data_IF_405153367808
#
_entry.id   IF_405153367808
#
_cell.length_a   1.000
_cell.length_b   1.000
_cell.length_c   1.000
_cell.angle_alpha   90.00
_cell.angle_beta   90.00
_cell.angle_gamma   90.00
#
_symmetry.space_group_name_H-M   'P 1'
#
loop_
_entity.id
_entity.type
_entity.pdbx_description
1 polymer ?
#
# COMPACT_ATOMS: atom_id res chain seq x y z
N UNK A 1 7.79 14.17 19.64
CA UNK A 1 6.58 13.29 18.97
C UNK A 1 5.51 13.11 19.21
N UNK A 2 4.36 13.72 19.68
CA UNK A 2 3.16 13.08 20.39
C UNK A 2 2.48 11.31 19.80
N UNK A 3 2.80 10.83 20.48
CA UNK A 3 1.84 9.37 20.54
C UNK A 3 0.34 8.87 20.35
N UNK A 4 -0.30 10.37 21.17
CA UNK A 4 -1.57 10.20 21.48
C UNK A 4 -2.29 10.29 19.72
N UNK A 5 -3.16 9.98 19.07
CA UNK A 5 -4.52 10.61 18.38
C UNK A 5 -4.63 12.07 18.58
N UNK A 6 -4.70 13.07 17.56
CA UNK A 6 -5.80 14.07 17.74
C UNK A 6 -6.88 13.66 17.71
N UNK A 7 -7.66 14.95 18.21
CA UNK A 7 -9.28 14.53 17.88
C UNK A 7 -9.69 14.50 16.71
N UNK A 8 -9.09 14.91 16.02
CA UNK A 8 -9.52 14.89 14.33
C UNK A 8 -8.87 13.55 13.47
N UNK A 9 -7.86 13.02 13.92
CA UNK A 9 -6.89 11.87 13.82
C UNK A 9 -8.47 10.57 14.08
N UNK A 10 -8.71 10.54 15.48
CA UNK A 10 -9.60 9.72 15.97
C UNK A 10 -11.03 9.71 15.37
N UNK A 11 -11.64 11.14 14.84
CA UNK A 11 -12.67 11.10 13.84
C UNK A 11 -12.90 10.85 12.46
N UNK A 12 -11.06 10.78 11.87
CA UNK A 12 -10.90 10.64 10.77
C UNK A 12 -11.35 8.78 10.47
N UNK A 13 -10.63 8.40 11.37
CA UNK A 13 -10.33 7.16 11.32
C UNK A 13 -12.27 6.17 12.03
N UNK A 14 -12.56 6.60 12.58
CA UNK A 14 -13.97 6.22 12.98
C UNK A 14 -14.90 6.67 12.05
N UNK A 15 -14.67 7.80 11.17
CA UNK A 15 -15.48 7.74 10.21
C UNK A 15 -14.71 6.81 8.50
N UNK A 16 -13.70 6.53 8.34
CA UNK A 16 -13.35 5.78 7.55
C UNK A 16 -13.67 4.19 8.12
N UNK A 17 -13.92 4.07 9.70
CA UNK A 17 -14.50 2.53 9.85
C UNK A 17 -16.51 2.78 9.58
N UNK A 18 -16.67 3.66 9.97
CA UNK A 18 -18.01 3.95 9.67
C UNK A 18 -18.46 3.66 8.45
N UNK A 19 -17.72 4.09 7.49
CA UNK A 19 -18.17 4.22 6.03
C UNK A 19 -17.80 2.97 4.84
N UNK A 20 -16.90 2.12 5.60
CA UNK A 20 -16.97 0.62 5.06
C UNK A 20 -17.31 -0.52 5.92
N UNK A 21 -18.02 0.13 6.80
CA UNK A 21 -19.17 -1.20 7.66
C UNK A 21 -20.33 -0.85 6.89
N UNK A 22 -20.55 -0.18 5.48
CA UNK A 22 -21.81 -0.38 5.15
C UNK A 22 -21.32 -1.70 3.94
N UNK A 23 -20.46 -2.09 3.55
CA UNK A 23 -19.91 -3.17 3.04
C UNK A 23 -20.06 -4.12 3.42
N UNK A 24 -20.69 -5.51 2.45
CA UNK A 24 -20.18 -6.64 3.26
C UNK A 24 -18.59 -6.91 2.44
N UNK A 25 -17.43 -6.59 2.57
CA UNK A 25 -16.59 -6.57 1.91
C UNK A 25 -16.06 -8.13 1.87
N UNK A 26 -15.90 -8.99 3.35
CA UNK A 26 -16.04 -10.19 3.43
C UNK A 26 -16.57 -11.24 2.64
N UNK A 27 -17.32 -11.19 2.64
CA UNK A 27 -18.33 -12.17 1.95
C UNK A 27 -18.23 -11.60 -0.14
N UNK A 28 -18.71 -10.83 -0.16
CA UNK A 28 -17.95 -10.23 -1.19
C UNK A 28 -16.69 -10.88 -1.82
N UNK A 29 -15.21 -10.96 -1.29
CA UNK A 29 -14.63 -11.73 -1.43
C UNK A 29 -14.27 -13.12 -1.53
N UNK A 30 -15.46 -13.58 -1.12
CA UNK A 30 -15.58 -15.30 -0.85
C UNK A 30 -16.45 -15.35 -2.32
N UNK A 31 -17.22 -14.55 -2.46
CA UNK A 31 -17.82 -14.92 -3.63
C UNK A 31 -17.13 -14.63 -5.04
N UNK A 32 -15.89 -13.74 -4.88
CA UNK A 32 -14.91 -13.42 -6.23
C UNK A 32 -14.27 -14.65 -6.32
N UNK A 33 -13.95 -15.26 -5.28
CA UNK A 33 -13.19 -16.62 -5.43
C UNK A 33 -13.94 -17.55 -6.28
N UNK A 34 -15.06 -17.51 -6.44
CA UNK A 34 -15.72 -18.43 -7.27
C UNK A 34 -15.98 -18.04 -8.88
N UNK A 35 -15.04 -17.12 -9.53
CA UNK A 35 -15.02 -16.66 -10.57
C UNK A 35 -16.06 -15.44 -11.03
N UNK A 36 -16.88 -15.21 -9.66
CA UNK A 36 -18.15 -13.97 -10.24
C UNK A 36 -17.22 -12.38 -9.40
N UNK A 37 -18.00 -11.56 -10.65
CA UNK A 37 -17.73 -10.35 -10.20
C UNK A 37 -18.32 -9.43 -9.62
N UNK A 38 -18.21 -9.89 -7.96
CA UNK A 38 -18.79 -9.76 -6.79
C UNK A 38 -18.45 -8.31 -5.94
N UNK A 39 -17.18 -8.15 -6.33
CA UNK A 39 -16.03 -7.07 -5.40
C UNK A 39 -17.01 -5.80 -5.33
N UNK A 40 -17.68 -5.31 -4.64
CA UNK A 40 -18.09 -3.76 -4.31
C UNK A 40 -17.09 -2.84 -4.76
N UNK A 41 -17.67 -1.54 -6.21
CA UNK A 41 -16.69 -0.55 -5.91
C UNK A 41 -16.79 0.31 -5.03
N UNK A 42 -15.65 0.20 -4.21
CA UNK A 42 -15.45 1.88 -3.17
C UNK A 42 -15.12 2.33 -3.40
N UNK A 43 -14.69 3.07 -5.04
CA UNK A 43 -13.89 4.69 -5.41
C UNK A 43 -14.75 5.82 -4.88
N UNK A 44 -16.82 5.39 -5.29
CA UNK A 44 -17.24 6.32 -4.82
C UNK A 44 -17.37 6.47 -3.44
N UNK A 45 -17.47 5.88 -3.00
CA UNK A 45 -17.37 5.99 -1.06
C UNK A 45 -16.18 6.69 -0.88
N UNK A 46 -14.97 6.54 -1.48
CA UNK A 46 -13.81 7.04 -0.84
C UNK A 46 -13.63 8.26 -1.65
N UNK A 47 -14.43 9.01 -2.61
CA UNK A 47 -14.48 10.41 -3.27
C UNK A 47 -15.28 10.86 -1.92
N UNK A 48 -16.53 10.27 -1.73
CA UNK A 48 -17.71 11.19 -0.41
C UNK A 48 -17.12 11.11 0.59
N UNK A 49 -15.92 10.46 0.81
CA UNK A 49 -15.18 10.46 1.94
C UNK A 49 -13.98 11.80 2.07
N UNK A 50 -13.59 12.01 0.70
CA UNK A 50 -12.52 12.87 0.86
C UNK A 50 -11.06 12.07 0.38
N UNK A 51 -11.11 10.95 0.82
CA UNK A 51 -9.63 10.00 0.70
C UNK A 51 -8.85 10.41 -0.75
N UNK A 52 -9.04 10.38 -2.13
CA UNK A 52 -8.40 10.35 -2.95
C UNK A 52 -7.40 11.77 -2.75
N UNK A 53 -7.63 13.00 -2.05
CA UNK A 53 -7.39 14.11 -1.97
C UNK A 53 -6.71 14.51 -0.53
N UNK A 54 -6.39 12.86 0.65
CA UNK A 54 -5.79 13.13 1.46
C UNK A 54 -4.57 13.54 1.49
N UNK A 55 -3.62 13.28 0.83
CA UNK A 55 -2.07 14.11 0.35
C UNK A 55 -1.88 15.24 -0.22
N UNK A 56 -2.97 15.50 -1.11
CA UNK A 56 -2.91 16.47 -2.12
C UNK A 56 -3.33 18.25 -1.21
N UNK A 57 -2.30 19.32 -1.67
CA UNK A 57 -2.72 20.48 -0.66
C UNK A 57 -3.61 20.99 -1.34
N UNK A 58 -4.42 21.95 0.05
CA UNK A 58 -5.71 22.79 -0.38
C UNK A 58 -5.70 23.57 -0.99
N UNK A 59 -4.65 23.87 -1.66
CA UNK A 59 -4.70 24.91 -3.02
C UNK A 59 -4.99 24.02 -4.33
N UNK A 60 -4.88 22.93 -4.49
CA UNK A 60 -5.23 21.88 -5.53
C UNK A 60 -6.55 21.23 -4.64
N UNK A 61 -7.26 21.77 -4.09
CA UNK A 61 -8.20 21.45 -3.53
C UNK A 61 -8.04 19.94 -2.85
N UNK A 62 -7.33 19.66 -2.36
CA UNK A 62 -7.07 18.47 -1.39
C UNK A 62 -7.20 18.69 -0.13
N UNK A 63 -6.84 18.00 0.65
CA UNK A 63 -7.00 17.64 2.55
C UNK A 63 -5.55 18.20 3.15
N UNK A 64 -4.49 18.52 2.41
CA UNK A 64 -3.35 18.92 3.03
C UNK A 64 -2.73 17.75 4.18
N UNK A 65 -3.39 16.92 4.35
CA UNK A 65 -3.15 15.94 5.69
C UNK A 65 -1.49 15.22 5.68
N UNK A 66 -1.29 14.71 6.54
CA UNK A 66 0.00 13.44 6.81
C UNK A 66 -0.19 12.24 6.23
N UNK A 67 1.21 11.76 6.39
CA UNK A 67 1.03 10.37 5.50
C UNK A 67 0.22 9.05 6.68
N UNK A 68 0.77 9.78 7.83
CA UNK A 68 -0.29 8.85 9.28
C UNK A 68 -1.82 9.22 9.15
N UNK A 69 -2.36 10.16 8.64
CA UNK A 69 -3.58 10.30 8.07
C UNK A 69 -4.30 9.33 7.15
N UNK A 70 -3.60 8.94 6.10
CA UNK A 70 -3.37 8.23 5.19
C UNK A 70 -3.28 6.56 5.95
N UNK A 71 -2.31 6.39 6.34
CA UNK A 71 -2.31 5.26 7.15
C UNK A 71 -3.19 4.89 8.17
N UNK A 72 -3.81 6.09 8.44
CA UNK A 72 -5.13 5.59 9.66
C UNK A 72 -6.23 5.10 8.75
N UNK A 73 -6.68 5.91 7.58
CA UNK A 73 -7.46 5.22 6.60
C UNK A 73 -7.65 3.45 6.28
N UNK A 74 -5.77 3.54 5.61
CA UNK A 74 -5.70 1.88 4.98
C UNK A 74 -5.56 0.95 5.93
N UNK A 75 -5.82 1.35 7.66
CA UNK A 75 -5.33 0.38 8.38
C UNK A 75 -7.03 0.32 8.68
N UNK A 76 -8.21 1.20 8.61
CA UNK A 76 -9.55 0.47 8.57
C UNK A 76 -10.01 -0.07 7.13
N UNK A 77 -9.10 -0.34 5.87
CA UNK A 77 -9.61 -0.72 4.82
C UNK A 77 -9.29 -2.32 5.22
N UNK A 78 -7.51 -2.35 5.72
CA UNK A 78 -6.65 -3.21 6.41
C UNK A 78 -8.13 -4.46 7.42
N UNK A 79 -8.34 -3.68 7.91
CA UNK A 79 -9.39 -4.53 9.12
C UNK A 79 -10.45 -5.47 8.25
N UNK A 80 -10.96 -4.86 7.28
CA UNK A 80 -12.50 -5.65 6.69
C UNK A 80 -11.72 -6.12 5.32
N UNK A 81 -10.41 -5.80 4.79
CA UNK A 81 -10.10 -6.48 3.28
C UNK A 81 -10.71 -5.37 2.36
N UNK A 82 -11.21 -4.37 2.55
CA UNK A 82 -11.63 -3.45 1.66
C UNK A 82 -10.56 -3.27 0.04
N UNK A 83 -11.07 -3.19 -0.95
CA UNK A 83 -10.07 -3.17 -1.71
C UNK A 83 -10.77 -1.77 -2.77
N UNK A 84 -10.24 -0.59 -1.86
CA UNK A 84 -10.38 0.22 -2.13
C UNK A 84 -9.30 1.42 -3.05
N UNK A 85 -8.96 1.40 -4.19
CA UNK A 85 -7.55 1.89 -4.96
C UNK A 85 -6.76 3.01 -4.40
N UNK A 86 -6.64 3.23 -3.18
CA UNK A 86 -5.72 4.24 -2.53
C UNK A 86 -4.13 4.12 -2.59
N UNK A 87 -3.87 2.38 -2.45
CA UNK A 87 -2.41 1.46 -2.49
C UNK A 87 -1.90 2.35 -3.40
N UNK A 88 -2.75 2.41 -5.03
CA UNK A 88 -1.58 3.20 -5.98
C UNK A 88 -1.78 4.95 -5.87
N UNK A 89 -3.19 5.29 -5.28
CA UNK A 89 -3.30 6.35 -5.82
C UNK A 89 -2.42 7.37 -4.85
N UNK A 90 -2.21 7.15 -3.74
CA UNK A 90 -1.99 8.05 -2.75
C UNK A 90 0.04 8.48 -2.58
N UNK A 91 0.48 7.05 -2.97
CA UNK A 91 1.83 7.50 -3.24
C UNK A 91 2.24 8.28 -5.19
N UNK A 92 1.43 8.05 -5.80
CA UNK A 92 0.91 8.98 -7.09
C UNK A 92 0.79 10.46 -7.00
N UNK A 93 -0.46 10.57 -6.10
CA UNK A 93 -0.32 11.97 -6.24
C UNK A 93 0.38 12.81 -5.29
N UNK A 94 1.47 11.98 -4.13
CA UNK A 94 2.15 12.53 -3.40
C UNK A 94 3.27 13.13 -4.30
N UNK A 95 3.83 12.11 -5.35
CA UNK A 95 5.13 12.96 -6.30
C UNK A 95 3.95 13.92 -7.15
N UNK A 96 3.13 14.03 -7.49
CA UNK A 96 2.57 15.19 -8.30
C UNK A 96 2.33 16.50 -7.51
N UNK A 97 1.79 16.10 -6.43
CA UNK A 97 2.05 17.56 -5.41
C UNK A 97 3.45 18.31 -5.00
N UNK A 98 4.32 16.93 -5.11
CA UNK A 98 5.53 18.16 -5.03
C UNK A 98 6.28 18.56 -6.68
N UNK A 99 4.90 18.33 -7.85
CA UNK A 99 6.00 18.37 -9.17
C UNK A 99 4.41 20.11 -9.88
N UNK A 100 5.57 20.98 -9.53
CA UNK A 100 4.93 22.55 -10.30
C UNK A 100 4.05 22.03 -11.86
N UNK A 101 4.74 21.25 -12.45
CA UNK A 101 4.23 20.96 -13.62
C UNK A 101 2.88 20.23 -14.14
N UNK A 102 2.79 19.19 -12.86
CA UNK A 102 1.50 18.40 -12.35
C UNK A 102 0.62 19.33 -12.09
N UNK A 103 0.33 20.39 -11.51
CA UNK A 103 -1.26 21.29 -10.93
C UNK A 103 -2.31 21.55 -11.48
N UNK A 104 -2.24 20.92 -12.93
CA UNK A 104 -3.86 20.89 -14.16
C UNK A 104 -4.32 19.60 -13.67
N UNK A 105 -3.93 18.19 -12.77
CA UNK A 105 -3.71 17.08 -12.91
C UNK A 105 -4.31 16.89 -11.06
N UNK A 106 -3.92 17.71 -10.42
CA UNK A 106 -4.40 17.80 -9.33
C UNK A 106 -5.86 17.88 -8.37
N UNK A 107 -6.42 18.72 -9.17
CA UNK A 107 -8.07 19.28 -9.32
C UNK A 107 -8.54 17.76 -8.97
N UNK A 108 -8.73 17.09 -10.37
CA UNK A 108 -9.61 16.12 -10.56
C UNK A 108 -8.74 14.57 -9.79
N UNK A 109 -7.39 14.75 -9.40
CA UNK A 109 -7.39 13.65 -8.48
C UNK A 109 -7.78 14.38 -7.16
N UNK A 110 -7.31 15.49 -6.56
CA UNK A 110 -8.05 15.04 -5.03
C UNK A 110 -9.69 15.27 -5.18
N UNK A 111 -10.51 15.60 -5.89
CA UNK A 111 -11.58 14.94 -6.02
C UNK A 111 -12.41 13.67 -6.11
N UNK A 112 -11.11 12.74 -6.75
CA UNK A 112 -11.20 11.53 -7.15
C UNK A 112 -12.23 11.24 -8.51
N UNK A 113 -12.33 12.54 -9.36
CA UNK A 113 -13.48 12.31 -10.80
C UNK A 113 -12.08 11.73 -11.24
N UNK A 114 -10.71 11.82 -11.39
CA UNK A 114 -9.63 10.53 -12.31
C UNK A 114 -9.09 9.88 -10.84
N UNK A 115 -8.35 8.81 -11.26
CA UNK A 115 -7.75 7.97 -10.17
C UNK A 115 -6.45 7.47 -10.83
N UNK A 116 -5.23 8.10 -10.14
CA UNK A 116 -4.01 7.80 -10.30
C UNK A 116 -3.90 6.38 -9.58
N UNK A 117 -2.31 5.55 -10.92
CA UNK A 117 -1.90 4.71 -9.79
C UNK A 117 -0.45 4.57 -10.15
N UNK A 118 0.52 4.37 -8.71
CA UNK A 118 1.59 4.48 -8.52
C UNK A 118 2.13 3.83 -9.28
N UNK A 119 3.42 3.51 -9.86
CA UNK A 119 4.46 2.47 -10.79
C UNK A 119 5.41 2.61 -9.95
N UNK A 120 6.04 0.95 -8.96
CA UNK A 120 6.71 0.85 -8.10
C UNK A 120 8.39 1.16 -8.91
N UNK A 121 9.16 1.62 -7.84
CA UNK A 121 9.90 1.48 -8.77
C UNK A 121 11.69 1.88 -7.12
N UNK A 122 12.04 0.84 -6.90
CA UNK A 122 12.67 0.84 -5.93
C UNK A 122 13.56 1.91 -6.08
N UNK A 123 14.07 2.92 -4.99
CA UNK A 123 15.27 3.92 -5.23
C UNK A 123 16.56 3.05 -4.76
N UNK A 124 17.88 3.65 -5.03
CA UNK A 124 19.06 2.67 -5.13
C UNK A 124 19.22 2.76 -2.85
N UNK A 125 19.70 2.26 -2.57
CA UNK A 125 20.11 1.46 -1.46
C UNK A 125 21.38 0.82 -1.52
N UNK A 126 22.13 0.60 -0.25
CA UNK A 126 23.30 -0.13 -0.10
C UNK A 126 23.54 -1.26 -0.62
N UNK A 127 22.44 -2.21 -0.89
CA UNK A 127 22.29 -3.38 -2.21
C UNK A 127 21.56 -3.19 -3.44
N UNK A 128 21.16 -2.16 -4.09
CA UNK A 128 21.46 -1.51 -4.83
C UNK A 128 21.13 -0.48 -5.45
N UNK A 129 22.31 -0.31 -6.08
CA UNK A 129 22.83 0.58 -6.25
C UNK A 129 22.07 2.08 -7.55
N UNK A 130 21.18 1.23 -7.88
CA UNK A 130 20.52 1.80 -9.10
C UNK A 130 18.92 1.41 -8.51
N UNK A 131 18.00 2.42 -9.58
CA UNK A 131 16.53 2.38 -9.34
C UNK A 131 16.17 0.96 -9.92
N UNK A 132 15.38 0.28 -9.14
CA UNK A 132 14.72 -0.94 -9.86
C UNK A 132 13.61 -1.72 -9.69
N UNK A 133 12.95 -2.41 -10.89
CA UNK A 133 11.62 -3.03 -10.20
C UNK A 133 11.15 -4.06 -10.01
N UNK A 134 10.36 -4.55 -9.01
CA UNK A 134 10.10 -5.53 -8.56
C UNK A 134 10.18 -6.81 -9.74
N UNK A 135 11.09 -8.01 -9.60
CA UNK A 135 10.47 -8.86 -10.94
C UNK A 135 9.29 -9.98 -10.29
N UNK A 136 8.48 -10.47 -11.63
CA UNK A 136 7.71 -11.12 -11.29
C UNK A 136 7.82 -12.60 -11.13
N UNK A 137 9.12 -13.04 -10.90
CA UNK A 137 9.56 -14.27 -10.94
C UNK A 137 10.27 -13.68 -9.46
N UNK A 138 10.58 -12.93 -9.32
CA UNK A 138 11.86 -13.04 -7.73
C UNK A 138 12.98 -13.41 -7.44
N UNK A 139 13.56 -13.41 -9.06
CA UNK A 139 14.88 -14.07 -9.22
C UNK A 139 16.41 -12.60 -9.91
N UNK A 140 15.37 -11.95 -10.59
CA UNK A 140 15.90 -10.91 -11.04
C UNK A 140 15.18 -9.53 -10.54
N UNK A 141 15.96 -8.35 -10.73
CA UNK A 141 15.27 -6.75 -10.51
C UNK A 141 15.79 -6.50 -11.39
N UNK A 142 14.56 -6.24 -12.62
CA UNK A 142 14.49 -5.61 -13.98
C UNK A 142 15.20 -3.96 -13.50
N UNK A 143 15.45 -3.16 -14.38
CA UNK A 143 15.62 -1.63 -14.05
C UNK A 143 14.53 -0.90 -13.91
N UNK A 144 14.59 0.34 -13.87
CA UNK A 144 13.25 1.38 -13.88
C UNK A 144 13.04 1.58 -15.53
N UNK A 145 12.05 1.75 -15.74
CA UNK A 145 11.75 2.60 -17.13
C UNK A 145 12.63 3.13 -17.67
N UNK A 146 12.88 3.01 -19.15
CA UNK A 146 13.75 4.14 -19.34
C UNK A 146 12.79 5.41 -20.21
N UNK A 147 12.66 6.70 -20.41
CA UNK A 147 12.56 7.75 -21.28
C UNK A 147 13.60 8.38 -21.79
N UNK A 148 12.60 8.78 -23.22
CA UNK A 148 13.75 9.23 -24.14
C UNK A 148 12.90 10.79 -24.58
N UNK A 149 13.75 11.78 -24.67
CA UNK A 149 13.03 12.93 -24.93
C UNK A 149 12.38 12.88 -25.87
N UNK A 150 11.50 14.20 -25.92
CA UNK A 150 10.06 14.27 -27.14
C UNK A 150 10.02 15.76 -27.23
N UNK A 151 9.31 16.04 -28.65
CA UNK A 151 9.31 16.87 -28.79
C UNK A 151 7.90 17.65 -27.88
N UNK A 152 7.64 19.03 -27.73
CA UNK A 152 6.67 18.96 -26.98
C UNK A 152 5.75 20.05 -27.99
N UNK A 153 4.22 18.77 -28.14
CA UNK A 153 3.72 19.05 -29.40
C UNK A 153 2.42 20.17 -28.73
N UNK A 154 2.24 20.61 -27.94
CA UNK A 154 1.59 21.58 -27.52
C UNK A 154 1.77 22.50 -26.43
N UNK A 155 3.22 22.47 -26.00
CA UNK A 155 3.52 23.76 -25.37
C UNK A 155 3.82 23.59 -23.63
N UNK A 156 2.84 22.25 -23.46
CA UNK A 156 2.96 22.27 -21.54
C UNK A 156 3.97 20.94 -21.78
N UNK A 157 5.03 21.80 -20.80
CA UNK A 157 6.17 21.09 -20.32
C UNK A 157 7.23 20.45 -20.89
N UNK A 158 7.95 19.46 -20.44
CA UNK A 158 9.27 18.66 -20.77
C UNK A 158 7.98 17.87 -21.32
N UNK A 159 8.41 16.98 -22.46
CA UNK A 159 7.58 15.77 -22.78
C UNK A 159 8.87 14.75 -23.33
N UNK A 160 8.25 12.99 -22.51
CA UNK A 160 9.04 11.85 -23.20
C UNK A 160 7.97 11.05 -23.52
N UNK A 161 9.09 9.81 -24.46
CA UNK A 161 8.43 8.58 -25.08
C UNK A 161 9.44 7.39 -23.60
N UNK A 162 8.20 7.10 -23.18
CA UNK A 162 8.61 5.49 -21.77
C UNK A 162 8.50 4.85 -22.26
N UNK A 163 9.13 3.90 -22.06
CA UNK A 163 9.36 2.37 -22.54
C UNK A 163 10.19 1.79 -21.05
N UNK A 164 8.92 0.29 -20.66
CA UNK A 164 9.53 -0.84 -19.44
C UNK A 164 8.07 -1.35 -19.40
N UNK A 165 9.05 -2.57 -18.80
CA UNK A 165 7.39 -3.33 -17.77
C UNK A 165 7.53 -3.41 -16.13
N UNK A 166 5.84 -3.40 -15.72
CA UNK A 166 5.96 -3.21 -14.22
C UNK A 166 5.49 -4.76 -14.25
N UNK A 167 5.39 -5.61 -13.09
CA UNK A 167 4.91 -6.33 -12.51
C UNK A 167 3.96 -5.97 -11.12
N UNK A 168 2.67 -6.68 -10.89
CA UNK A 168 2.02 -6.10 -9.53
C UNK A 168 1.57 -4.99 -9.53
N UNK A 169 1.37 -4.12 -10.74
CA UNK A 169 0.93 -2.89 -9.94
C UNK A 169 -0.07 -3.05 -9.42
N UNK A 170 -0.08 -2.26 -8.07
CA UNK A 170 -1.07 -1.81 -7.36
C UNK A 170 -2.05 -0.78 -7.79
N UNK A 171 -3.28 -1.34 -7.84
CA UNK A 171 -4.68 -0.60 -8.72
C UNK A 171 -4.26 0.00 -9.79
N UNK A 172 -3.60 -0.15 -10.71
CA UNK A 172 -2.86 -0.20 -12.22
C UNK A 172 -4.37 -0.56 -13.19
N UNK A 173 -5.35 -1.50 -13.01
CA UNK A 173 -6.47 -1.07 -13.56
C UNK A 173 -7.56 -0.72 -13.27
N UNK A 174 -7.63 -0.13 -14.29
CA UNK A 174 -9.00 1.59 -14.05
C UNK A 174 -8.34 2.30 -13.81
N UNK A 175 -6.74 2.59 -13.64
CA UNK A 175 -6.31 3.85 -13.82
C UNK A 175 -6.13 4.85 -14.40
N UNK A 176 -6.62 5.94 -14.63
CA UNK A 176 -6.69 7.20 -15.61
C UNK A 176 -5.05 7.67 -15.96
N UNK A 177 -4.40 7.75 -15.23
CA UNK A 177 -3.14 7.87 -15.07
C UNK A 177 -2.15 7.21 -14.03
N UNK A 178 -0.72 7.06 -15.33
CA UNK A 178 -0.18 6.30 -14.18
C UNK A 178 1.38 7.07 -13.82
N UNK A 179 1.51 7.02 -12.75
CA UNK A 179 2.73 7.92 -12.32
C UNK A 179 3.81 7.02 -11.53
N UNK A 180 5.21 7.64 -11.73
CA UNK A 180 5.82 6.65 -11.05
C UNK A 180 7.70 7.07 -11.78
N UNK A 181 8.64 6.59 -11.78
CA UNK A 181 9.87 6.88 -11.83
C UNK A 181 10.54 6.40 -13.13
N UNK A 182 11.17 6.98 -14.05
CA UNK A 182 11.88 6.91 -15.48
C UNK A 182 13.18 7.45 -14.91
N UNK A 183 14.16 6.40 -16.57
CA UNK A 183 15.45 7.00 -16.40
C UNK A 183 15.73 7.98 -17.87
N UNK A 184 15.86 9.24 -17.52
CA UNK A 184 16.31 9.72 -18.43
C UNK A 184 17.68 10.39 -18.91
N UNK A 185 18.71 9.92 -19.66
CA UNK A 185 19.91 9.82 -20.04
C UNK A 185 20.33 9.73 -18.75
N UNK A 186 19.81 8.52 -17.66
CA UNK A 186 20.67 7.95 -17.41
C UNK A 186 20.22 8.09 -15.42
N UNK A 187 19.22 9.29 -15.60
CA UNK A 187 19.00 10.11 -14.14
C UNK A 187 17.71 10.12 -14.13
N UNK A 188 17.13 9.45 -13.08
CA UNK A 188 15.61 9.72 -12.59
C UNK A 188 15.07 10.91 -12.33
N UNK A 189 13.93 10.49 -13.36
CA UNK A 189 13.02 11.57 -13.08
C UNK A 189 11.20 11.43 -13.43
N UNK A 190 10.40 12.07 -13.01
CA UNK A 190 9.39 11.76 -11.96
C UNK A 190 8.58 11.90 -13.53
N UNK A 191 7.47 10.78 -13.98
CA UNK A 191 6.89 10.88 -15.27
C UNK A 191 5.45 10.49 -14.55
N UNK A 192 4.66 11.32 -15.62
CA UNK A 192 2.51 10.75 -15.72
C UNK A 192 2.55 10.61 -17.21
N UNK A 193 1.64 9.45 -16.99
CA UNK A 193 1.49 9.21 -18.44
C UNK A 193 -0.40 8.43 -17.99
N UNK A 194 -0.82 9.13 -19.31
CA UNK A 194 -2.32 8.79 -19.48
C UNK A 194 -2.46 7.46 -19.67
N UNK A 195 -3.52 6.29 -18.78
CA UNK A 195 -3.25 4.64 -19.24
C UNK A 195 -4.11 4.37 -20.58
N UNK A 196 -4.49 5.20 -21.19
CA UNK A 196 -5.09 5.41 -22.27
C UNK A 196 -4.56 5.40 -23.69
N UNK A 197 -3.04 6.10 -23.32
CA UNK A 197 -2.18 6.58 -24.16
C UNK A 197 -1.37 5.69 -25.64
N UNK A 198 -1.66 5.63 -26.83
CA UNK A 198 -1.07 4.78 -27.22
C UNK A 198 0.77 3.98 -26.52
N UNK A 199 0.74 2.74 -26.71
CA UNK A 199 1.99 1.89 -26.23
C UNK A 199 1.86 1.53 -24.68
N UNK A 200 0.89 2.10 -23.71
CA UNK A 200 0.19 1.09 -22.56
C UNK A 200 -0.79 0.59 -22.53
N UNK A 201 -0.06 -0.68 -22.03
CA UNK A 201 -1.10 -2.02 -21.94
C UNK A 201 -1.26 -2.06 -20.37
N UNK A 202 -2.20 -2.36 -19.65
CA UNK A 202 -2.31 -2.43 -18.31
C UNK A 202 -3.26 -3.97 -17.96
N UNK A 203 -2.00 -4.95 -18.40
CA UNK A 203 -3.24 -6.11 -17.64
C UNK A 203 -3.86 -6.79 -16.55
N UNK A 204 -5.22 -6.78 -16.13
CA UNK A 204 -5.04 -7.64 -14.92
C UNK A 204 -4.99 -8.51 -14.64
N UNK A 205 -4.25 -8.98 -13.57
CA UNK A 205 -3.40 -9.95 -13.03
C UNK A 205 -4.58 -10.89 -12.04
N UNK A 206 -5.12 -12.08 -12.09
CA UNK A 206 -5.96 -12.94 -11.69
C UNK A 206 -4.58 -13.61 -10.49
N UNK A 207 -5.45 -13.52 -9.64
CA UNK A 207 -4.41 -13.65 -8.09
C UNK A 207 -5.11 -14.63 -7.00
N UNK A 208 -4.48 -15.21 -6.22
CA UNK A 208 -5.03 -16.06 -4.76
C UNK A 208 -5.47 -15.20 -3.96
N UNK A 209 -5.59 -13.38 -3.66
CA UNK A 209 -6.02 -12.56 -3.09
C UNK A 209 -6.82 -11.46 -4.14
N UNK A 210 -8.22 -12.25 -4.00
CA UNK A 210 -9.30 -11.46 -5.02
C UNK A 210 -9.83 -10.21 -4.72
N UNK A 211 -9.45 -9.68 -2.99
CA UNK A 211 -9.62 -8.55 -2.66
C UNK A 211 -8.59 -7.12 -3.16
N UNK A 212 -7.59 -7.79 -3.84
CA UNK A 212 -6.90 -6.57 -4.24
C UNK A 212 -6.61 -6.11 -5.96
N UNK A 213 -6.85 -5.03 -6.31
CA UNK A 213 -6.44 -5.32 -7.52
C UNK A 213 -4.96 -5.01 -8.26
N UNK A 214 -4.57 -5.56 -8.94
CA UNK A 214 -3.17 -5.74 -9.67
C UNK A 214 -3.16 -5.97 -11.12
N UNK A 215 -2.01 -5.32 -11.53
CA UNK A 215 -2.06 -5.10 -13.14
C UNK A 215 -0.71 -5.29 -13.60
N UNK A 216 -0.36 -6.03 -14.77
CA UNK A 216 1.23 -6.05 -15.36
C UNK A 216 0.91 -4.71 -16.28
N UNK A 217 2.00 -3.39 -16.32
CA UNK A 217 2.14 -1.81 -17.12
C UNK A 217 3.22 -2.51 -17.70
N UNK A 218 2.69 -2.72 -19.34
CA UNK A 218 3.88 -2.27 -20.31
C UNK A 218 3.79 -0.77 -21.51
N UNK A 219 4.58 -0.40 -20.78
CA UNK A 219 5.28 0.98 -22.01
C UNK A 219 6.15 0.42 -23.07
N UNK A 220 5.59 0.59 -24.07
CA UNK A 220 6.46 1.02 -25.55
C UNK A 220 6.22 2.25 -26.09
N UNK A 221 7.01 3.43 -25.84
CA UNK A 221 7.23 4.62 -26.14
C UNK A 221 5.98 5.66 -25.88
N UNK A 222 5.38 5.38 -25.05
CA UNK A 222 4.23 5.52 -24.32
C UNK A 222 4.57 7.07 -23.78
N UNK A 223 3.64 8.18 -24.39
CA UNK A 223 4.01 10.09 -24.50
C UNK A 223 3.54 9.50 -22.81
N UNK A 224 4.56 10.72 -22.18
CA UNK A 224 4.66 10.83 -20.92
C UNK A 224 5.05 12.74 -20.50
N UNK A 225 4.44 13.19 -19.62
CA UNK A 225 5.15 14.18 -19.05
C UNK A 225 5.87 14.23 -18.07
N UNK A 226 7.14 15.04 -18.29
CA UNK A 226 8.67 14.89 -17.19
C UNK A 226 7.74 16.14 -16.19
N UNK A 227 8.09 15.35 -14.79
CA UNK A 227 7.61 15.94 -13.76
C UNK A 227 9.24 16.54 -12.82
N UNK A 228 8.75 17.96 -13.07
CA UNK A 228 10.17 18.06 -12.38
C UNK A 228 9.77 18.47 -10.66
N UNK A 229 9.48 17.02 -10.07
CA UNK A 229 9.59 16.62 -8.86
C UNK A 229 10.85 15.68 -8.43
N UNK A 230 11.73 16.85 -7.37
CA UNK A 230 12.82 16.27 -7.03
C UNK A 230 13.27 14.65 -6.45
N UNK A 231 14.26 14.61 -6.64
CA UNK A 231 14.79 12.96 -6.61
C UNK A 231 14.26 12.42 -5.10
N UNK A 232 14.21 12.95 -4.41
CA UNK A 232 13.66 12.89 -2.66
C UNK A 232 12.27 12.60 -2.67
N UNK A 233 11.90 13.54 -3.23
CA UNK A 233 10.24 13.19 -3.36
C UNK A 233 9.69 11.35 -4.42
N UNK A 234 10.49 11.58 -5.24
CA UNK A 234 10.53 10.05 -6.11
C UNK A 234 10.74 9.16 -5.08
N UNK A 235 11.76 8.97 -4.11
CA UNK A 235 12.06 8.07 -3.26
C UNK A 235 11.21 7.93 -2.08
N UNK A 236 10.68 8.75 -1.61
CA UNK A 236 9.36 9.44 -0.69
C UNK A 236 8.50 8.37 -1.01
N UNK A 237 7.85 8.53 -2.61
CA UNK A 237 6.60 7.61 -2.80
C UNK A 237 6.77 6.31 -2.67
N UNK A 238 7.86 5.77 -3.07
CA UNK A 238 8.06 4.69 -2.68
C UNK A 238 8.30 3.79 -1.27
N UNK A 239 8.68 4.58 -0.28
CA UNK A 239 8.85 3.98 1.03
C UNK A 239 7.18 4.74 1.93
N UNK A 240 7.00 5.30 1.10
CA UNK A 240 5.21 6.08 1.71
C UNK A 240 4.13 5.11 1.10
N UNK A 241 4.15 4.20 -0.06
CA UNK A 241 3.76 2.92 -0.57
C UNK A 241 4.15 1.90 0.48
N UNK A 242 4.86 1.37 1.10
CA UNK A 242 5.51 0.44 1.97
C UNK A 242 4.54 0.62 3.22
N UNK A 243 4.92 2.22 3.58
CA UNK A 243 4.46 2.20 4.84
C UNK A 243 2.58 2.19 4.96
N UNK A 244 2.06 2.88 4.11
CA UNK A 244 0.51 2.33 3.99
C UNK A 244 0.41 0.41 3.44
N UNK A 245 0.78 -0.02 3.01
CA UNK A 245 0.74 -0.95 2.98
C UNK A 245 0.74 -2.06 4.36
N UNK A 246 2.10 -1.09 5.19
CA UNK A 246 2.14 -1.49 6.50
C UNK A 246 1.08 -1.28 7.42
N UNK A 247 0.45 -0.35 6.88
CA UNK A 247 -0.96 0.14 8.18
C UNK A 247 -2.22 -0.41 7.71
N UNK A 248 -2.13 -1.19 6.82
CA UNK A 248 -3.36 -2.30 6.07
C UNK A 248 -2.82 -3.00 6.77
N UNK A 249 -1.82 -4.04 6.62
CA UNK A 249 -1.01 -5.35 7.15
C UNK A 249 -1.65 -5.80 8.94
N UNK A 250 -1.31 -3.87 9.23
CA UNK A 250 -1.53 -3.96 10.78
C UNK A 250 -2.96 -3.85 11.51
N UNK A 251 -3.92 -3.44 10.57
CA UNK A 251 -5.42 -3.31 10.31
C UNK A 251 -6.02 -4.65 10.38
N UNK A 252 -5.45 -5.33 9.41
CA UNK A 252 -5.88 -6.77 9.36
C UNK A 252 -5.47 -7.78 10.53
N UNK A 253 -4.09 -7.32 11.17
CA UNK A 253 -3.49 -8.16 12.41
C UNK A 253 -4.37 -7.46 13.78
N UNK A 254 -4.84 -6.36 13.94
CA UNK A 254 -5.90 -6.22 14.87
C UNK A 254 -7.47 -6.99 14.92
N UNK A 255 -7.80 -7.18 13.06
CA UNK A 255 -8.89 -7.97 13.08
C UNK A 255 -8.87 -9.53 13.72
N UNK A 256 -7.67 -9.90 13.20
CA UNK A 256 -7.40 -11.75 13.28
C UNK A 256 -7.56 -11.78 14.34
N UNK A 257 -6.75 -10.82 15.27
CA UNK A 257 -6.43 -10.99 17.35
C UNK A 257 -7.59 -10.64 17.13
N UNK A 258 -9.16 -9.50 17.21
CA UNK A 258 -9.55 -9.34 18.08
C UNK A 258 -10.98 -10.88 18.05
N UNK A 259 -10.82 -11.54 16.59
CA UNK A 259 -11.79 -12.69 15.98
C UNK A 259 -11.61 -13.63 16.95
N UNK A 260 -9.77 -13.99 16.60
CA UNK A 260 -9.80 -15.59 17.86
C UNK A 260 -9.42 -14.95 19.34
N UNK A 261 -9.74 -13.91 19.85
CA UNK A 261 -10.09 -13.83 21.24
C UNK A 261 -11.23 -14.14 21.19
N UNK A 262 -12.04 -13.51 20.52
CA UNK A 262 -13.74 -13.51 20.90
C UNK A 262 -14.03 -15.14 20.58
N UNK A 263 -13.48 -15.96 19.71
CA UNK A 263 -13.43 -17.18 19.93
C UNK A 263 -13.32 -18.41 20.46
N UNK A 264 -11.69 -17.66 21.16
CA UNK A 264 -11.34 -18.13 22.23
C UNK A 264 -11.79 -18.19 23.92
N UNK A 265 -12.55 -17.13 23.84
CA UNK A 265 -13.70 -17.09 24.93
C UNK A 265 -14.55 -17.78 25.19
N UNK A 266 -15.90 -18.15 23.77
CA UNK A 266 -16.40 -18.67 23.47
C UNK A 266 -16.64 -20.18 23.11
N UNK A 267 -15.50 -21.00 22.64
CA UNK A 267 -15.26 -21.98 22.47
C UNK A 267 -14.73 -22.89 23.38
N UNK A 268 -15.54 -23.79 23.67
CA UNK A 268 -15.21 -24.65 24.30
C UNK A 268 -14.55 -25.68 24.20
N UNK A 269 -13.94 -26.69 24.82
CA UNK A 269 -13.28 -28.14 24.74
C UNK A 269 -13.13 -28.46 26.13
N UNK A 270 -12.97 -29.71 26.26
CA UNK A 270 -12.77 -30.70 27.85
C UNK A 270 -12.97 -30.21 28.94
N UNK A 271 -14.13 -29.27 29.00
CA UNK A 271 -14.95 -28.25 30.03
C UNK A 271 -14.68 -27.32 30.63
N UNK A 272 -14.15 -26.54 29.65
CA UNK A 272 -13.86 -25.00 29.85
C UNK A 272 -13.17 -24.38 28.34
N UNK A 273 -13.52 -22.89 28.44
CA UNK A 273 -12.83 -22.67 27.01
C UNK A 273 -11.88 -22.43 26.67
N UNK A 274 -11.44 -22.55 25.54
CA UNK A 274 -10.28 -22.94 24.36
C UNK A 274 -9.19 -21.78 24.97
N UNK A 275 -9.25 -20.75 25.34
CA UNK A 275 -8.88 -19.43 25.47
C UNK A 275 -8.58 -19.25 27.54
N UNK A 276 -8.57 -20.36 28.11
CA UNK A 276 -8.22 -20.72 29.36
C UNK A 276 -6.60 -21.36 29.07
N UNK A 277 -5.90 -22.11 27.57
CA UNK A 277 -4.91 -22.78 27.91
C UNK A 277 -3.87 -21.86 27.83
N UNK A 278 -2.95 -22.36 28.27
CA UNK A 278 -1.65 -21.06 27.76
C UNK A 278 -1.36 -21.21 26.67
N UNK A 279 -1.28 -22.33 26.23
CA UNK A 279 -0.65 -22.63 24.78
C UNK A 279 -1.41 -21.60 23.78
N UNK A 280 -2.98 -21.32 23.89
CA UNK A 280 -3.92 -20.47 22.96
C UNK A 280 -3.47 -18.88 23.51
N UNK A 281 -3.33 -18.70 24.79
CA UNK A 281 -2.61 -17.17 25.61
C UNK A 281 -1.39 -16.89 25.02
N UNK A 282 -0.55 -17.60 25.09
CA UNK A 282 0.91 -16.97 24.40
C UNK A 282 0.76 -17.03 22.94
N UNK A 283 0.22 -18.06 22.33
CA UNK A 283 0.01 -17.51 20.74
C UNK A 283 -0.94 -15.98 20.38
N UNK A 284 -1.95 -15.68 21.24
CA UNK A 284 -2.62 -14.79 21.03
C UNK A 284 -1.43 -13.14 21.64
N UNK A 285 -1.08 -13.49 22.74
CA UNK A 285 -0.17 -12.86 23.87
C UNK A 285 0.84 -12.00 21.88
N UNK A 286 1.55 -13.42 21.70
CA UNK A 286 2.40 -13.09 20.85
C UNK A 286 1.91 -12.13 19.62
N UNK A 287 0.88 -12.20 18.83
CA UNK A 287 -0.04 -11.91 17.94
C UNK A 287 -0.27 -10.07 18.97
N UNK A 288 -0.63 -9.75 19.94
CA UNK A 288 -0.33 -8.70 19.89
C UNK A 288 0.57 -7.79 20.50
N UNK A 289 1.47 -8.79 21.11
CA UNK A 289 2.65 -7.94 21.01
C UNK A 289 3.47 -7.48 19.64
N UNK A 290 3.44 -8.34 18.60
CA UNK A 290 3.99 -7.78 17.08
C UNK A 290 2.89 -6.36 16.77
N UNK A 291 1.54 -6.92 16.88
CA UNK A 291 0.55 -5.62 16.66
C UNK A 291 1.19 -4.69 17.43
N UNK A 292 1.47 -4.21 18.52
CA UNK A 292 1.51 -3.38 19.19
C UNK A 292 2.72 -2.11 18.73
N UNK A 293 4.07 -3.35 18.79
CA UNK A 293 5.37 -3.22 17.92
C UNK A 293 5.52 -2.57 16.47
N UNK A 294 4.28 -3.05 16.03
CA UNK A 294 4.02 -2.36 14.88
C UNK A 294 3.20 -1.08 14.49
N UNK A 295 2.63 -1.17 15.47
CA UNK A 295 1.65 0.41 15.63
C UNK A 295 2.94 1.58 16.19
N UNK A 296 3.76 1.42 16.98
CA UNK A 296 4.51 1.92 17.62
C UNK A 296 5.45 2.70 16.14
N UNK A 297 6.16 1.62 15.07
CA UNK A 297 6.69 1.84 13.73
C UNK A 297 6.29 2.99 13.20
N UNK A 298 4.32 2.16 12.78
CA UNK A 298 3.87 3.28 11.79
C UNK A 298 3.19 4.53 12.50
N UNK A 299 3.18 5.05 13.61
CA UNK A 299 3.66 6.42 14.43
C UNK A 299 4.95 6.84 13.83
N UNK A 300 5.91 6.31 13.86
CA UNK A 300 7.20 6.76 14.03
C UNK A 300 7.06 7.39 12.30
N UNK A 301 7.33 5.92 11.56
CA UNK A 301 7.22 6.24 9.95
C UNK A 301 6.09 7.46 9.88
N UNK A 302 4.88 7.58 10.21
CA UNK A 302 4.13 8.84 9.97
C UNK A 302 4.55 10.15 9.84
N UNK A 303 5.39 9.68 11.58
CA UNK A 303 5.89 11.31 11.49
C UNK A 303 7.24 11.81 11.32
N UNK A 304 7.93 10.79 10.58
CA UNK A 304 9.36 11.14 10.64
C UNK A 304 8.89 11.69 8.97
N UNK A 305 7.88 11.41 8.12
CA UNK A 305 7.83 11.74 6.75
C UNK A 305 8.08 13.39 6.82
N UNK A 306 7.61 14.16 7.40
CA UNK A 306 7.58 15.53 7.84
C UNK A 306 8.19 16.08 8.88
N UNK A 307 8.32 15.03 9.56
CA UNK A 307 9.64 15.55 10.51
C UNK A 307 10.87 15.18 10.97
N UNK A 308 11.46 14.18 9.96
CA UNK A 308 12.61 13.71 9.81
C UNK A 308 12.81 13.32 9.07
N UNK A 309 12.80 13.88 7.44
CA UNK A 309 12.57 13.38 6.07
C UNK A 309 13.54 12.36 5.83
N UNK A 310 14.41 12.53 6.04
CA UNK A 310 15.87 11.86 6.29
C UNK A 310 15.77 10.62 7.29
N UNK A 311 15.19 10.30 8.24
CA UNK A 311 14.63 9.30 8.75
C UNK A 311 13.53 7.82 8.23
N UNK A 312 12.71 9.03 7.15
CA UNK A 312 11.72 8.03 7.12
C UNK A 312 11.95 7.12 5.92
N UNK A 313 12.87 6.39 5.22
CA UNK A 313 13.00 5.51 4.60
C UNK A 313 13.64 4.35 5.29
N UNK A 314 14.20 4.65 6.80
CA UNK A 314 14.55 3.78 7.68
C UNK A 314 13.05 3.08 7.96
N UNK A 315 12.61 4.47 8.95
CA UNK A 315 11.01 4.23 9.81
C UNK A 315 9.94 3.46 8.27
N UNK A 316 10.16 3.90 7.52
CA UNK A 316 9.06 3.02 6.71
C UNK A 316 9.43 1.64 6.21
N UNK A 317 11.21 1.23 5.95
CA UNK A 317 11.21 -0.05 5.93
C UNK A 317 11.02 -0.78 7.43
N UNK A 318 11.38 -0.32 8.22
CA UNK A 318 11.04 -0.77 9.39
C UNK A 318 9.66 -1.53 9.76
N UNK A 319 8.86 -0.55 9.63
CA UNK A 319 7.34 -1.26 9.84
C UNK A 319 6.81 -1.95 8.91
N UNK A 320 7.49 -1.78 7.54
CA UNK A 320 6.73 -2.77 6.70
C UNK A 320 8.00 -4.20 6.99
N UNK A 321 8.70 -4.27 7.22
CA UNK A 321 9.61 -5.71 7.58
C UNK A 321 8.60 -6.23 8.89
N UNK A 322 8.22 -5.61 10.08
CA UNK A 322 7.43 -5.44 10.97
C UNK A 322 5.86 -6.09 10.81
N UNK A 323 5.05 -5.26 10.27
CA UNK A 323 4.03 -5.29 9.91
C UNK A 323 3.81 -6.45 9.12
N UNK A 324 4.61 -7.16 7.99
CA UNK A 324 4.07 -8.04 7.34
C UNK A 324 4.69 -9.68 7.61
N UNK A 325 5.59 -9.49 8.77
CA UNK A 325 5.53 -11.01 9.97
C UNK A 325 4.69 -10.59 10.68
N UNK A 326 4.11 -9.88 11.03
CA UNK A 326 3.34 -9.86 12.31
C UNK A 326 1.78 -10.11 11.12
N UNK A 327 1.36 -9.95 10.55
CA UNK A 327 0.92 -10.57 9.45
C UNK A 327 0.04 -11.54 9.59
N UNK A 328 1.43 -12.62 8.58
CA UNK A 328 1.70 -13.54 8.64
C UNK A 328 1.50 -15.13 10.32
N UNK A 329 2.30 -14.18 10.98
CA UNK A 329 1.87 -14.84 12.08
C UNK A 329 0.02 -14.46 12.80
N UNK A 330 -0.38 -13.68 12.43
CA UNK A 330 -1.50 -13.19 13.61
C UNK A 330 -2.54 -14.02 12.20
N UNK A 331 -2.70 -14.47 11.04
CA UNK A 331 -3.11 -15.00 9.92
C UNK A 331 -3.19 -16.12 9.83
N UNK A 332 -2.45 -16.98 10.76
CA UNK A 332 -1.82 -18.46 11.12
C UNK A 332 -2.59 -18.61 12.40
N UNK A 333 -2.04 -18.00 13.35
CA UNK A 333 -3.15 -17.98 14.69
C UNK A 333 -4.28 -18.33 14.53
N UNK A 334 -4.85 -17.23 13.43
CA UNK A 334 -6.25 -17.02 13.22
C UNK A 334 -6.93 -18.59 12.81
N UNK A 335 -6.53 -19.57 11.91
CA UNK A 335 -6.46 -20.11 11.61
C UNK A 335 -6.08 -21.31 12.80
N UNK A 336 -5.37 -21.47 12.99
CA UNK A 336 -5.00 -22.53 14.51
C UNK A 336 -6.10 -22.49 15.53
N UNK A 337 -6.30 -21.33 15.67
CA UNK A 337 -7.14 -20.95 17.43
C UNK A 337 -8.63 -21.79 16.52
N UNK A 338 -9.18 -21.50 15.58
CA UNK A 338 -10.70 -21.59 14.92
C UNK A 338 -10.44 -23.23 14.43
N UNK A 339 -9.18 -23.85 14.27
CA UNK A 339 -9.21 -24.93 14.13
C UNK A 339 -9.91 -25.22 12.93
N UNK A 340 -10.44 -27.04 12.72
CA UNK A 340 -11.37 -27.12 11.31
C UNK A 340 -11.95 -25.95 10.63
N UNK A 341 -12.65 -25.21 11.30
CA UNK A 341 -13.26 -24.18 10.43
C UNK A 341 -12.45 -23.04 10.42
N UNK A 342 -11.49 -22.35 11.11
CA UNK A 342 -10.92 -21.34 10.14
C UNK A 342 -9.51 -21.91 9.18
N UNK A 343 -9.91 -23.10 8.51
CA UNK A 343 -9.01 -23.62 7.47
C UNK A 343 -10.54 -23.98 6.11
N UNK A 344 -11.98 -23.40 6.30
CA UNK A 344 -13.31 -23.30 5.42
C UNK A 344 -13.12 -22.28 5.16
N UNK A 345 -14.07 -22.27 4.00
CA UNK A 345 -14.62 -21.06 3.07
C UNK A 345 -15.71 -20.20 4.13
N UNK A 346 -16.05 -20.91 4.80
CA UNK A 346 -16.99 -20.76 6.28
C UNK A 346 -16.82 -19.63 6.90
N UNK A 347 -15.31 -19.59 7.11
CA UNK A 347 -14.40 -18.69 8.18
C UNK A 347 -13.72 -17.29 7.38
N UNK A 348 -13.78 -16.25 7.45
CA UNK A 348 -12.70 -15.46 7.20
C UNK A 348 -11.34 -15.57 7.28
N UNK A 349 -11.01 -16.54 8.09
CA UNK A 349 -9.40 -16.62 8.18
C UNK A 349 -8.84 -16.96 6.73
N UNK A 350 -8.95 -17.76 6.32
CA UNK A 350 -8.43 -18.13 4.74
C UNK A 350 -7.87 -16.50 3.98
N UNK A 351 -9.39 -16.14 4.17
CA UNK A 351 -9.29 -14.29 3.22
C UNK A 351 -8.16 -13.11 4.02
N UNK A 352 -8.04 -13.59 5.13
CA UNK A 352 -7.29 -13.05 5.86
C UNK A 352 -5.34 -13.27 5.17
N UNK A 353 -5.65 -14.45 4.75
CA UNK A 353 -4.30 -15.53 5.03
C UNK A 353 -4.14 -15.19 3.48
N UNK A 354 -4.83 -15.03 2.83
CA UNK A 354 -4.31 -15.14 1.29
C UNK A 354 -3.88 -13.63 1.09
N UNK A 355 -4.32 -12.99 1.78
CA UNK A 355 -3.96 -11.50 1.84
C UNK A 355 -2.62 -11.30 2.61
N UNK A 356 -2.22 -11.83 3.93
CA UNK A 356 -0.86 -11.93 4.20
C UNK A 356 0.01 -12.68 3.21
N UNK A 357 -0.40 -13.87 2.29
CA UNK A 357 0.82 -14.02 1.28
C UNK A 357 0.94 -13.28 0.24
N UNK A 358 0.04 -12.17 -0.03
CA UNK A 358 0.05 -11.62 -1.28
C UNK A 358 1.21 -10.07 -0.84
N UNK A 359 0.40 -9.67 0.54
CA UNK A 359 1.04 -8.32 0.74
C UNK A 359 2.72 -8.26 1.61
N UNK A 360 2.75 -9.88 1.81
CA UNK A 360 4.55 -9.81 2.29
C UNK A 360 5.62 -9.88 1.37
N UNK A 361 4.74 -9.92 -0.24
CA UNK A 361 6.49 -9.77 -1.62
C UNK A 361 5.47 -8.85 -2.55
N UNK A 362 4.47 -7.42 -1.88
CA UNK A 362 4.59 -6.69 -2.77
C UNK A 362 5.63 -5.40 -2.17
N UNK A 363 5.88 -4.43 -3.13
CA UNK A 363 6.79 -3.53 -3.05
C UNK A 363 8.12 -3.83 -2.68
N UNK A 364 9.38 -4.52 -3.12
CA UNK A 364 10.17 -5.19 -2.79
C UNK A 364 10.14 -6.42 -1.11
N UNK A 365 8.73 -6.32 -0.99
CA UNK A 365 8.35 -7.54 -0.50
C UNK A 365 9.13 -7.48 1.13
N UNK A 366 8.64 -8.12 2.69
CA UNK A 366 9.15 -7.87 4.00
C UNK A 366 10.78 -8.33 4.10
N UNK A 367 11.36 -8.84 3.24
CA UNK A 367 13.12 -9.51 3.12
C UNK A 367 13.57 -7.85 2.79
N UNK A 368 13.22 -7.70 1.49
CA UNK A 368 13.88 -6.41 1.31
C UNK A 368 13.72 -5.32 2.24
N UNK A 369 12.68 -5.03 2.78
CA UNK A 369 12.84 -4.15 3.80
C UNK A 369 13.78 -4.25 4.99
N UNK A 370 13.47 -5.50 5.10
CA UNK A 370 14.49 -5.77 6.56
C UNK A 370 16.26 -5.79 5.93
N UNK A 371 16.05 -5.95 4.76
CA UNK A 371 17.79 -6.24 4.56
C UNK A 371 17.86 -4.86 4.65
N UNK A 372 17.52 -4.35 4.01
CA UNK A 372 17.72 -2.28 4.21
C UNK A 372 17.67 -1.90 5.63
N UNK A 373 16.90 -2.73 6.45
CA UNK A 373 17.00 -1.88 7.67
C UNK A 373 18.53 -2.41 8.57
N UNK A 374 18.90 -3.73 8.43
CA UNK A 374 20.01 -4.10 8.36
C UNK A 374 21.31 -3.39 8.16
N UNK A 375 21.33 -3.41 6.55
CA UNK A 375 22.32 -2.29 5.98
C UNK A 375 22.63 -0.98 6.45
N UNK A 376 21.31 -0.27 7.29
CA UNK A 376 21.18 1.23 7.81
C UNK A 376 21.95 0.77 9.05
N UNK A 377 21.29 -0.11 9.76
CA UNK A 377 21.89 -0.12 11.45
C UNK A 377 23.41 -0.27 11.23
N UNK A 378 23.92 -1.31 10.29
CA UNK A 378 25.44 -1.45 9.80
C UNK A 378 26.02 -1.05 9.91
N UNK A 379 25.43 0.57 8.93
CA UNK A 379 26.38 1.41 8.44
C UNK A 379 26.63 2.46 9.63
N UNK A 380 25.48 2.72 10.87
CA UNK A 380 25.52 3.40 11.97
C UNK A 380 26.55 2.64 12.72
N UNK A 381 27.12 1.77 12.28
CA UNK A 381 27.98 1.07 13.60
C UNK A 381 29.32 1.05 12.97
N UNK A 382 29.26 0.71 11.97
CA UNK A 382 30.96 1.11 11.44
C UNK A 382 31.46 2.94 11.27
#
# INVERSE_FOLDING_TARGET
MNLALSDEQVFLREAARGALSRFKTLEAAREALDGKDALPDLWPTAREAGWPGLLIDEEHGGAGLDAFDAMLVLGECGRVLAGVPLMGHLPATAILNDAPAASPLLEALATGERRAAYLPVCPPDDMHEQWSVDPASGLERPGAPTAVRAESENGQGEQARVSGELSFVPDAPGADVLVGVALLDGSPVGVAIEASASGVSVEPTFRYDATRSLGHVSLAGAPAIVLDAPEQALASAWHLAQALLAAESLGSVETALEVSVAYAKERYTFGRAIGSYQAVKHSLTEVLRQLENGRSLLYYAGWARRGAPEEFPLAASSVRSVAGRALDVATRTMISVHGGIGATWEHDAPLYFRRSQLSRRLLGGTSGATDRVAAEVMAQAA
#
